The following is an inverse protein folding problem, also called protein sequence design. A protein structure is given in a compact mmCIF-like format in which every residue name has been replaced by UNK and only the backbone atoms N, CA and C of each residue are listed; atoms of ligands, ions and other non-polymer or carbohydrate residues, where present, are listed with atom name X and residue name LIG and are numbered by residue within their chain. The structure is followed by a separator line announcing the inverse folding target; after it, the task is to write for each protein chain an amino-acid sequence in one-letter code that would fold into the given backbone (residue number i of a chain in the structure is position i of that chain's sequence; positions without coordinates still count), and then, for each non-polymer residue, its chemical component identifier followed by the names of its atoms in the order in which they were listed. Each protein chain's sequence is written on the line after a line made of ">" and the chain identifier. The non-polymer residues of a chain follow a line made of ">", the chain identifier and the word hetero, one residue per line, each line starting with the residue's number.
data_IF_953164472030
#
_entry.id   IF_953164472030
#
_cell.length_a   1.000
_cell.length_b   1.000
_cell.length_c   1.000
_cell.angle_alpha   90.00
_cell.angle_beta   90.00
_cell.angle_gamma   90.00
#
_symmetry.space_group_name_H-M   'P 1'
#
loop_
_entity.id
_entity.type
_entity.pdbx_description
1 polymer ?
#
# COMPACT_ATOMS: atom_id res chain seq x y z
N UNK A 1 28.48 18.46 11.02
CA UNK A 1 27.10 17.43 10.96
C UNK A 1 27.65 16.61 9.45
N UNK A 2 28.29 16.78 8.65
CA UNK A 2 28.12 16.08 7.28
C UNK A 2 29.47 15.62 6.81
N UNK A 3 30.41 15.49 7.63
CA UNK A 3 31.91 15.26 7.66
C UNK A 3 32.14 14.14 8.40
N UNK A 4 32.03 13.09 7.97
CA UNK A 4 32.23 11.95 9.03
C UNK A 4 32.45 10.84 8.01
N UNK A 5 33.70 10.54 7.27
CA UNK A 5 33.72 9.60 6.82
C UNK A 5 32.96 8.32 6.47
N UNK A 6 32.60 7.92 7.87
CA UNK A 6 32.27 6.58 8.31
C UNK A 6 30.42 6.48 8.75
N UNK A 7 29.96 7.57 8.19
CA UNK A 7 28.60 7.54 8.26
C UNK A 7 28.21 7.54 6.75
N UNK A 8 28.53 6.27 6.10
CA UNK A 8 27.74 6.34 4.41
C UNK A 8 26.34 6.66 4.78
N UNK A 9 25.75 7.77 4.31
CA UNK A 9 24.88 7.95 3.96
C UNK A 9 24.01 7.26 3.05
N UNK A 10 24.66 6.03 2.42
CA UNK A 10 23.95 4.84 1.39
C UNK A 10 23.80 3.93 2.49
N UNK A 11 24.05 3.36 3.62
CA UNK A 11 23.50 2.16 3.94
C UNK A 11 22.28 2.65 4.42
N UNK A 12 21.79 4.04 5.02
CA UNK A 12 20.76 4.04 5.82
C UNK A 12 19.70 4.88 4.63
N UNK A 13 19.58 5.25 3.42
CA UNK A 13 18.87 5.59 2.24
C UNK A 13 18.40 3.82 1.76
N UNK A 14 19.90 2.58 1.32
CA UNK A 14 19.00 1.46 1.17
C UNK A 14 17.69 0.76 2.04
N UNK A 15 18.16 1.05 3.13
CA UNK A 15 17.85 0.62 4.27
C UNK A 15 16.15 0.79 4.55
N UNK A 16 16.05 2.57 4.03
CA UNK A 16 14.61 3.12 4.60
C UNK A 16 13.95 2.99 3.17
N UNK A 17 14.36 2.83 1.92
CA UNK A 17 14.17 2.65 0.55
C UNK A 17 13.64 1.42 0.24
N UNK A 18 14.26 0.12 1.24
CA UNK A 18 14.02 -1.75 1.12
C UNK A 18 12.59 -1.44 1.71
N UNK A 19 12.55 -1.07 2.84
CA UNK A 19 11.83 -0.62 3.82
C UNK A 19 10.47 -0.32 3.50
N UNK A 20 10.56 0.92 3.02
CA UNK A 20 9.48 1.61 2.35
C UNK A 20 8.35 0.87 1.10
N UNK A 21 9.69 0.21 0.00
CA UNK A 21 9.20 -0.07 -0.97
C UNK A 21 8.39 -1.76 0.08
N UNK A 22 9.03 -2.12 0.58
CA UNK A 22 8.14 -3.65 1.35
C UNK A 22 6.37 -3.24 1.76
N UNK A 23 6.53 -1.90 2.62
CA UNK A 23 5.30 -1.30 3.13
C UNK A 23 4.00 -0.84 1.71
N UNK A 24 5.11 -0.47 0.68
CA UNK A 24 4.49 -0.20 -0.45
C UNK A 24 3.74 -1.36 -0.99
N UNK A 25 3.96 -2.15 -1.38
CA UNK A 25 3.80 -3.89 -1.72
C UNK A 25 2.65 -4.43 -0.54
N UNK A 26 2.68 -3.99 0.34
CA UNK A 26 1.79 -4.67 1.19
C UNK A 26 0.40 -3.81 1.55
N UNK A 27 0.72 -2.60 1.29
CA UNK A 27 -0.24 -1.21 1.23
C UNK A 27 -0.90 -2.02 -0.04
N UNK A 28 -0.54 -1.77 -1.04
CA UNK A 28 -1.10 -2.07 -2.44
C UNK A 28 -2.15 -3.63 -2.28
N UNK A 29 -1.79 -4.61 -1.66
CA UNK A 29 -2.44 -5.77 -1.50
C UNK A 29 -3.17 -5.47 -0.42
N UNK A 30 -3.51 -4.83 0.51
CA UNK A 30 -4.30 -4.77 1.68
C UNK A 30 -5.17 -3.37 1.49
N UNK A 31 -4.66 -2.59 1.34
CA UNK A 31 -5.87 -1.65 1.76
C UNK A 31 -6.82 -1.58 0.46
N UNK A 32 -8.23 -1.57 0.67
CA UNK A 32 -8.97 -1.58 -0.79
C UNK A 32 -9.14 0.18 -0.92
N UNK A 33 -9.52 0.56 -2.84
CA UNK A 33 -9.51 1.62 -2.83
C UNK A 33 -11.31 2.19 -2.28
N UNK A 34 -11.44 3.33 -1.66
CA UNK A 34 -12.52 3.36 -0.92
C UNK A 34 -13.21 4.96 -1.22
N UNK A 35 -12.55 5.26 -2.29
CA UNK A 35 -13.15 6.85 -3.23
C UNK A 35 -14.07 6.38 -3.72
N UNK A 36 -15.47 7.16 -3.42
CA UNK A 36 -16.42 7.29 -4.33
C UNK A 36 -17.37 6.48 -4.26
N UNK A 37 -17.87 5.40 -3.69
CA UNK A 37 -18.25 4.47 -3.28
C UNK A 37 -19.18 4.31 -2.34
N UNK A 38 -20.61 3.57 -1.89
CA UNK A 38 -21.53 3.42 -0.70
C UNK A 38 -20.76 2.76 -0.10
N UNK A 39 -21.12 2.65 1.44
CA UNK A 39 -20.62 1.91 2.40
C UNK A 39 -21.19 0.27 2.18
N UNK A 40 -22.72 0.71 1.18
CA UNK A 40 -23.75 -0.81 1.30
C UNK A 40 -22.52 -1.51 -0.05
N UNK A 41 -22.02 -0.97 -0.92
CA UNK A 41 -21.50 -1.73 -2.11
C UNK A 41 -19.93 -2.55 -1.68
N UNK A 42 -19.45 -1.19 -0.80
CA UNK A 42 -18.19 -1.73 -0.19
C UNK A 42 -18.21 -3.20 0.54
N UNK A 43 -19.17 -3.04 1.09
CA UNK A 43 -20.33 -4.56 2.28
C UNK A 43 -19.86 -5.82 1.18
N UNK A 44 -20.78 -5.17 0.15
CA UNK A 44 -21.33 -6.24 -0.74
C UNK A 44 -19.95 -7.21 -1.65
N UNK A 45 -18.91 -6.18 -2.07
CA UNK A 45 -17.49 -6.70 -2.25
C UNK A 45 -16.74 -7.51 -1.28
N UNK A 46 -16.86 -7.25 -0.21
CA UNK A 46 -16.16 -7.76 0.99
C UNK A 46 -17.22 -9.40 1.07
N UNK A 47 -18.27 -9.11 1.04
CA UNK A 47 -19.31 -10.59 1.05
C UNK A 47 -18.96 -11.34 -0.46
N UNK A 48 -18.27 -10.61 -1.13
CA UNK A 48 -17.98 -11.69 -2.38
C UNK A 48 -16.28 -12.12 -2.49
N UNK A 49 -15.15 -11.62 -1.36
CA UNK A 49 -14.18 -12.05 -1.17
C UNK A 49 -13.27 -11.42 -2.20
N UNK A 50 -13.74 -10.49 -2.87
CA UNK A 50 -12.69 -9.89 -3.81
C UNK A 50 -11.37 -9.52 -3.34
N UNK A 51 -10.82 -9.50 -3.75
CA UNK A 51 -9.26 -9.16 -3.02
C UNK A 51 -8.92 -7.46 -2.94
N UNK A 52 -8.58 -6.91 -2.57
CA UNK A 52 -8.79 -5.79 -2.19
C UNK A 52 -8.47 -4.74 -3.32
N UNK A 53 -6.80 -5.31 -3.69
CA UNK A 53 -6.58 -4.56 -5.24
C UNK A 53 -7.77 -4.81 -5.96
N UNK A 54 -8.57 -5.67 -6.44
CA UNK A 54 -9.15 -5.23 -7.15
C UNK A 54 -10.25 -4.75 -6.87
N UNK A 55 -10.95 -3.78 -6.03
CA UNK A 55 -11.71 -2.95 -5.38
C UNK A 55 -11.93 -1.73 -6.50
N UNK A 56 -11.04 -1.27 -7.32
CA UNK A 56 -11.47 -0.24 -8.36
C UNK A 56 -12.33 -0.59 -9.64
N UNK A 57 -12.17 -2.25 -9.90
CA UNK A 57 -12.12 -2.95 -11.20
C UNK A 57 -13.96 -3.26 -11.07
N UNK A 58 -13.83 -3.69 -9.77
CA UNK A 58 -15.44 -4.31 -9.28
C UNK A 58 -16.07 -3.81 -9.27
N UNK A 59 -17.24 -3.50 -10.17
CA UNK A 59 -18.84 -2.82 -9.83
C UNK A 59 -19.57 -4.23 -9.36
N UNK A 60 -20.09 -3.35 -8.13
CA UNK A 60 -21.45 -4.22 -7.54
C UNK A 60 -22.81 -3.85 -8.86
N UNK A 61 -22.56 -4.77 -9.67
CA UNK A 61 -24.12 -4.82 -10.52
C UNK A 61 -25.31 -5.32 -9.70
#
# INVERSE_FOLDING_TARGET
>A
MLDNPKLGMSELVFFWVETGTLIHILIWFQVPETKGRSYAELNGLFARKVPAWRFSDSTCS
#
